data_IF_713330533861
#
_entry.id   IF_713330533861
#
_cell.length_a   1.000
_cell.length_b   1.000
_cell.length_c   1.000
_cell.angle_alpha   90.00
_cell.angle_beta   90.00
_cell.angle_gamma   90.00
#
_symmetry.space_group_name_H-M   'P 1'
#
loop_
_entity.id
_entity.type
_entity.pdbx_description
1 polymer ?
#
# COMPACT_ATOMS: atom_id res chain seq x y z
N UNK A 1 66.29 -23.74 -6.24
CA UNK A 1 65.24 -24.28 -5.27
C UNK A 1 64.34 -23.12 -5.20
N UNK A 2 63.44 -22.90 -6.18
CA UNK A 2 62.40 -21.91 -6.01
C UNK A 2 61.63 -21.87 -4.62
N UNK A 3 61.45 -20.78 -3.62
CA UNK A 3 60.69 -20.44 -2.44
C UNK A 3 59.45 -21.06 -2.36
N UNK A 4 58.71 -22.40 -2.34
CA UNK A 4 57.25 -22.38 -2.29
C UNK A 4 56.34 -21.64 -1.71
N UNK A 5 55.32 -21.13 -2.56
CA UNK A 5 54.94 -19.73 -1.81
C UNK A 5 53.60 -20.69 -0.60
N UNK A 6 54.03 -20.48 0.85
CA UNK A 6 53.33 -21.06 2.04
C UNK A 6 51.73 -21.11 1.53
N UNK A 7 51.31 -22.47 1.38
CA UNK A 7 49.75 -22.67 1.03
C UNK A 7 49.22 -22.75 0.10
N UNK A 8 50.11 -23.51 -0.99
CA UNK A 8 49.70 -24.15 -2.44
C UNK A 8 50.33 -25.66 -2.34
N UNK A 9 49.56 -25.89 -3.37
CA UNK A 9 49.48 -27.82 -2.64
C UNK A 9 49.13 -28.28 -4.41
N UNK A 10 50.06 -29.51 -4.71
CA UNK A 10 49.45 -29.97 -5.61
C UNK A 10 48.79 -31.22 -5.40
N UNK A 11 48.19 -31.07 -6.22
CA UNK A 11 47.04 -32.50 -5.59
C UNK A 11 46.98 -33.82 -6.57
N UNK A 12 46.26 -34.72 -6.35
CA UNK A 12 46.74 -35.75 -6.87
C UNK A 12 46.19 -36.25 -8.08
N UNK A 13 45.14 -35.44 -8.45
CA UNK A 13 44.98 -35.90 -10.05
C UNK A 13 45.62 -34.68 -10.88
N UNK A 14 46.99 -34.10 -10.29
CA UNK A 14 47.69 -33.79 -10.77
C UNK A 14 47.41 -31.41 -11.41
N UNK A 15 46.53 -31.40 -10.76
CA UNK A 15 46.04 -30.24 -10.64
C UNK A 15 46.60 -29.20 -9.55
N UNK A 16 46.66 -27.96 -9.22
CA UNK A 16 46.69 -27.37 -7.57
C UNK A 16 46.02 -26.68 -7.11
N UNK A 17 46.30 -26.60 -5.46
CA UNK A 17 45.19 -26.34 -4.55
C UNK A 17 46.29 -25.50 -3.71
N UNK A 18 45.43 -24.18 -3.28
CA UNK A 18 45.27 -23.67 -2.79
C UNK A 18 44.54 -23.43 -0.57
N UNK A 19 45.12 -23.50 0.04
CA UNK A 19 44.74 -23.59 1.43
C UNK A 19 45.82 -22.80 2.73
N UNK A 20 45.30 -21.93 2.29
CA UNK A 20 45.97 -20.90 3.55
C UNK A 20 45.29 -19.67 4.31
N UNK A 21 45.46 -19.81 5.94
CA UNK A 21 44.58 -19.26 6.60
C UNK A 21 45.45 -17.66 6.56
N UNK A 22 44.68 -16.50 6.72
CA UNK A 22 44.85 -15.27 6.68
C UNK A 22 44.26 -14.49 7.66
N UNK A 23 44.67 -14.58 9.00
CA UNK A 23 43.81 -14.12 10.70
C UNK A 23 43.10 -15.05 10.37
N UNK A 24 41.75 -14.76 10.64
CA UNK A 24 40.25 -15.47 10.95
C UNK A 24 40.33 -15.93 9.47
N UNK A 25 40.30 -15.61 8.46
CA UNK A 25 39.78 -16.33 7.31
C UNK A 25 40.80 -17.61 6.55
N UNK A 26 39.77 -18.41 5.72
CA UNK A 26 40.37 -19.74 5.04
C UNK A 26 40.62 -19.48 3.91
N UNK A 27 41.52 -19.20 2.98
CA UNK A 27 41.38 -19.21 1.82
C UNK A 27 41.39 -20.78 1.06
N UNK A 28 40.70 -21.28 0.48
CA UNK A 28 40.78 -22.51 -0.11
C UNK A 28 40.16 -22.79 -1.43
N UNK A 29 41.04 -23.08 -2.52
CA UNK A 29 40.25 -23.30 -3.71
C UNK A 29 40.98 -24.28 -4.40
N UNK A 30 40.42 -25.32 -5.28
CA UNK A 30 41.05 -26.36 -6.12
C UNK A 30 40.94 -26.19 -7.51
N UNK A 31 41.65 -27.29 -8.08
CA UNK A 31 42.10 -27.47 -9.78
C UNK A 31 42.57 -26.34 -10.26
N UNK A 32 43.25 -25.86 -10.19
CA UNK A 32 44.03 -24.75 -10.84
C UNK A 32 45.33 -25.42 -11.98
N UNK A 33 45.07 -25.42 -12.90
CA UNK A 33 45.82 -26.19 -13.86
C UNK A 33 47.53 -25.91 -13.53
N UNK A 34 47.93 -24.87 -13.07
CA UNK A 34 49.21 -24.38 -12.71
C UNK A 34 49.46 -23.70 -11.55
N UNK A 35 50.95 -24.22 -11.27
CA UNK A 35 51.11 -23.28 -9.56
C UNK A 35 51.26 -22.03 -9.97
N UNK A 36 51.48 -21.45 -10.61
CA UNK A 36 51.69 -19.84 -11.51
C UNK A 36 49.90 -19.08 -11.00
N UNK A 37 48.82 -20.04 -11.49
CA UNK A 37 47.68 -19.73 -11.71
C UNK A 37 47.12 -19.76 -10.50
N UNK A 38 47.15 -20.70 -9.05
CA UNK A 38 47.37 -21.03 -8.20
C UNK A 38 47.66 -19.37 -6.95
N UNK A 39 48.97 -19.20 -7.62
CA UNK A 39 49.80 -17.98 -6.93
C UNK A 39 49.23 -16.53 -7.56
N UNK A 40 48.64 -16.84 -8.40
CA UNK A 40 48.02 -15.53 -8.77
C UNK A 40 47.05 -14.69 -8.45
N UNK A 41 45.93 -16.31 -8.07
CA UNK A 41 44.84 -16.10 -7.37
C UNK A 41 44.93 -15.90 -6.03
N UNK A 42 45.99 -16.32 -5.51
CA UNK A 42 46.55 -16.51 -4.03
C UNK A 42 46.80 -15.06 -3.74
N UNK A 43 47.56 -14.34 -4.01
CA UNK A 43 48.15 -13.05 -4.53
C UNK A 43 46.59 -11.94 -4.50
N UNK A 44 45.95 -12.17 -5.62
CA UNK A 44 45.05 -11.80 -5.59
C UNK A 44 43.64 -11.89 -4.18
N UNK A 45 43.69 -12.75 -4.20
CA UNK A 45 42.51 -12.84 -2.74
C UNK A 45 43.08 -12.08 -1.11
N UNK A 46 44.84 -12.87 -1.02
CA UNK A 46 45.44 -11.90 -0.21
C UNK A 46 45.16 -10.45 -0.11
N UNK A 47 45.57 -9.92 -1.48
CA UNK A 47 45.64 -8.44 -1.81
C UNK A 47 44.01 -7.91 -1.28
N UNK A 48 42.86 -8.33 -1.69
CA UNK A 48 41.89 -8.19 -1.41
C UNK A 48 41.65 -8.10 -0.13
N UNK A 49 41.86 -9.29 0.79
CA UNK A 49 41.77 -9.62 2.22
C UNK A 49 42.50 -8.47 3.19
N UNK A 50 43.65 -7.72 2.51
CA UNK A 50 44.44 -6.83 3.08
C UNK A 50 43.86 -5.68 2.79
N UNK A 51 43.64 -5.03 2.15
CA UNK A 51 42.98 -4.20 1.65
C UNK A 51 41.26 -4.04 2.87
N UNK A 52 41.23 -5.12 2.92
CA UNK A 52 39.52 -4.79 3.69
C UNK A 52 39.87 -5.16 5.51
N UNK A 53 41.13 -5.91 5.31
CA UNK A 53 41.70 -5.77 7.01
C UNK A 53 42.67 -4.96 7.51
N UNK A 54 43.20 -4.64 6.64
CA UNK A 54 44.06 -3.14 6.89
C UNK A 54 43.69 -2.20 6.78
N UNK A 55 43.24 -1.53 5.72
CA UNK A 55 42.73 -0.39 5.24
C UNK A 55 41.34 -0.35 5.33
N UNK A 56 40.22 -1.17 6.03
CA UNK A 56 39.19 -1.31 5.98
C UNK A 56 38.30 -0.74 5.35
N UNK A 57 38.64 -1.45 3.66
CA UNK A 57 37.99 -0.92 2.28
C UNK A 57 36.87 -1.92 2.85
N UNK A 58 35.57 -1.67 2.26
CA UNK A 58 34.06 -2.23 2.39
C UNK A 58 34.31 -3.13 1.06
N UNK A 59 33.44 -4.38 0.75
CA UNK A 59 33.31 -5.27 0.32
C UNK A 59 32.59 -4.80 -0.69
N UNK A 60 32.63 -4.54 -1.96
CA UNK A 60 31.87 -3.86 -2.91
C UNK A 60 30.52 -4.88 -3.12
N UNK A 61 29.53 -4.34 -3.17
CA UNK A 61 28.27 -5.19 -3.66
C UNK A 61 27.09 -4.51 -4.08
N UNK A 62 26.85 -5.21 -5.24
CA UNK A 62 25.23 -4.59 -6.31
C UNK A 62 24.66 -4.90 -5.93
N UNK A 63 23.13 -3.71 -6.18
CA UNK A 63 22.09 -3.08 -5.79
C UNK A 63 21.32 -4.50 -5.74
N UNK A 64 20.96 -5.42 -6.66
CA UNK A 64 20.30 -6.46 -6.78
C UNK A 64 20.82 -7.47 -6.13
N UNK A 65 21.84 -7.96 -5.84
CA UNK A 65 22.33 -9.05 -4.46
C UNK A 65 21.61 -7.99 -3.05
N UNK A 66 21.82 -6.91 -3.12
CA UNK A 66 21.41 -6.15 -2.08
C UNK A 66 19.62 -6.07 -1.51
N UNK A 67 19.51 -5.76 -2.73
CA UNK A 67 17.79 -5.81 -2.95
C UNK A 67 17.16 -7.37 -2.35
N UNK A 68 17.98 -8.37 -2.90
CA UNK A 68 17.65 -9.73 -2.60
C UNK A 68 18.24 -10.24 -1.21
N UNK A 69 19.13 -9.71 -0.54
CA UNK A 69 18.93 -9.39 0.96
C UNK A 69 18.19 -8.40 1.87
N UNK A 70 17.79 -7.66 1.36
CA UNK A 70 16.55 -7.56 1.59
C UNK A 70 15.30 -8.00 1.65
N UNK A 71 15.08 -8.22 0.78
CA UNK A 71 13.56 -9.28 0.21
C UNK A 71 13.40 -10.19 1.51
N UNK A 72 14.76 -11.12 1.19
CA UNK A 72 15.02 -12.52 2.23
C UNK A 72 14.96 -11.50 3.90
N UNK A 73 15.28 -10.97 4.20
CA UNK A 73 15.16 -10.80 5.60
C UNK A 73 14.05 -9.47 6.36
N UNK A 74 13.09 -9.46 5.38
CA UNK A 74 12.25 -8.97 5.95
C UNK A 74 10.65 -9.53 5.04
N UNK A 75 10.92 -11.21 5.27
CA UNK A 75 9.62 -11.86 4.85
C UNK A 75 8.10 -11.78 5.32
N UNK A 76 7.83 -11.46 6.84
CA UNK A 76 7.25 -10.77 7.74
C UNK A 76 6.54 -9.44 7.39
N UNK A 77 7.11 -8.79 6.52
CA UNK A 77 6.50 -7.67 6.35
C UNK A 77 5.42 -7.42 5.74
N UNK A 78 4.01 -6.83 5.93
CA UNK A 78 2.93 -7.18 4.92
C UNK A 78 3.00 -6.05 3.48
N UNK A 79 4.25 -5.60 3.46
CA UNK A 79 4.42 -4.44 2.22
C UNK A 79 5.40 -5.50 1.02
N UNK A 80 5.46 -6.72 1.28
CA UNK A 80 6.80 -7.16 0.67
C UNK A 80 6.39 -7.41 -0.44
N UNK A 81 4.94 -7.99 -0.58
CA UNK A 81 4.55 -8.11 -1.94
C UNK A 81 4.61 -6.84 -3.06
N UNK A 82 4.48 -5.96 -2.48
CA UNK A 82 4.31 -4.28 -2.93
C UNK A 82 5.60 -3.62 -3.25
N UNK A 83 6.90 -3.93 -2.28
CA UNK A 83 7.66 -3.53 -2.49
C UNK A 83 8.85 -4.45 -3.51
N UNK A 84 8.37 -5.78 -3.40
CA UNK A 84 9.08 -6.64 -4.69
C UNK A 84 8.63 -5.77 -6.20
N UNK A 85 7.32 -5.89 -6.48
CA UNK A 85 7.15 -5.26 -7.43
C UNK A 85 7.78 -3.49 -7.70
N UNK A 86 7.80 -3.00 -6.73
CA UNK A 86 8.66 -1.52 -7.15
C UNK A 86 9.90 -1.70 -7.20
N UNK A 87 10.86 -3.16 -6.65
CA UNK A 87 12.28 -3.52 -7.08
C UNK A 87 12.26 -3.66 -8.29
N UNK A 88 11.22 -4.63 -8.82
CA UNK A 88 11.12 -5.05 -10.20
C UNK A 88 11.24 -3.91 -11.36
N UNK A 89 10.48 -2.84 -11.09
CA UNK A 89 10.46 -1.78 -11.73
C UNK A 89 11.76 -0.41 -11.80
N UNK A 90 12.39 -0.95 -11.08
CA UNK A 90 13.59 0.07 -11.01
C UNK A 90 14.87 -0.94 -11.01
N UNK A 91 15.32 -1.92 -11.13
CA UNK A 91 15.99 -2.90 -11.15
C UNK A 91 16.96 -2.62 -12.65
N UNK A 92 16.13 -2.60 -13.79
CA UNK A 92 16.82 -2.87 -15.08
C UNK A 92 17.46 -1.23 -15.16
N UNK A 93 17.59 -0.67 -14.32
CA UNK A 93 18.23 1.01 -14.07
C UNK A 93 19.66 0.73 -13.39
N UNK A 94 19.54 0.10 -12.43
CA UNK A 94 20.35 0.59 -11.13
C UNK A 94 20.94 -0.94 -10.98
N UNK A 95 20.26 -2.15 -11.17
CA UNK A 95 20.69 -3.34 -10.08
C UNK A 95 21.95 -3.58 -10.50
N UNK A 96 22.64 -3.67 -11.86
CA UNK A 96 24.15 -4.05 -11.84
C UNK A 96 24.82 -3.06 -11.18
N UNK A 97 23.99 -2.13 -11.31
CA UNK A 97 25.31 -0.96 -9.97
C UNK A 97 25.82 -1.41 -8.79
N UNK A 98 27.06 -1.09 -8.47
CA UNK A 98 27.88 -1.24 -7.00
C UNK A 98 26.98 0.17 -5.87
N UNK A 99 26.37 -0.54 -4.36
CA UNK A 99 25.54 0.04 -3.87
C UNK A 99 25.64 1.99 -3.68
N UNK A 100 27.48 2.16 -3.74
CA UNK A 100 27.70 3.90 -3.83
C UNK A 100 27.45 4.58 -5.16
N UNK A 101 27.37 3.43 -6.13
CA UNK A 101 27.11 4.36 -7.39
C UNK A 101 25.17 4.41 -7.35
N UNK A 102 24.55 4.23 -6.73
CA UNK A 102 23.26 4.74 -6.79
C UNK A 102 23.07 5.71 -6.14
N UNK A 103 22.48 6.95 -6.83
CA UNK A 103 22.18 8.47 -6.45
C UNK A 103 21.43 8.51 -7.36
N UNK A 104 20.69 9.72 -7.35
CA UNK A 104 19.27 10.59 -8.06
C UNK A 104 20.44 10.68 -9.33
N UNK A 105 21.29 10.92 -9.95
CA UNK A 105 21.93 11.10 -11.20
C UNK A 105 21.64 9.51 -11.89
N UNK A 106 21.75 8.16 -11.14
CA UNK A 106 21.57 6.76 -11.55
C UNK A 106 20.16 6.75 -11.79
N UNK A 107 19.28 7.60 -11.07
CA UNK A 107 18.15 7.12 -11.13
C UNK A 107 17.12 7.99 -11.80
N UNK A 108 17.56 8.87 -12.15
CA UNK A 108 16.94 10.08 -13.40
C UNK A 108 16.48 9.26 -14.50
N UNK A 109 16.89 8.14 -15.12
CA UNK A 109 16.79 7.33 -16.32
C UNK A 109 15.00 6.44 -15.83
N UNK A 110 14.99 6.27 -14.38
CA UNK A 110 14.19 5.31 -13.98
C UNK A 110 13.02 6.45 -13.94
N UNK A 111 12.96 7.50 -13.04
CA UNK A 111 12.49 8.53 -12.87
C UNK A 111 11.50 9.32 -14.56
N UNK A 112 12.19 9.86 -15.07
CA UNK A 112 11.80 10.15 -16.33
C UNK A 112 11.03 8.86 -17.53
N UNK A 113 11.54 7.31 -17.14
CA UNK A 113 10.40 6.82 -17.70
C UNK A 113 9.24 6.27 -17.61
N UNK A 114 9.69 6.75 -16.13
CA UNK A 114 7.97 6.24 -15.20
C UNK A 114 7.00 7.50 -15.40
N UNK A 115 7.26 8.45 -15.39
CA UNK A 115 6.85 10.04 -15.81
C UNK A 115 6.35 9.65 -17.23
N UNK A 116 6.85 9.39 -18.33
CA UNK A 116 6.77 9.14 -19.10
C UNK A 116 5.68 7.70 -19.41
N UNK A 117 5.66 6.94 -18.44
CA UNK A 117 4.48 6.03 -18.59
C UNK A 117 3.44 6.49 -18.24
N UNK A 118 3.09 8.02 -17.55
CA UNK A 118 2.19 8.11 -17.16
C UNK A 118 1.88 7.92 -15.37
N UNK A 119 2.86 7.44 -14.80
CA UNK A 119 2.86 7.28 -13.45
C UNK A 119 2.62 8.34 -12.77
N UNK A 120 2.24 8.44 -11.35
CA UNK A 120 1.92 9.71 -10.48
C UNK A 120 3.26 9.16 -9.70
N UNK A 121 3.60 11.02 -8.88
CA UNK A 121 4.81 11.07 -8.55
C UNK A 121 4.57 10.52 -6.99
N UNK A 122 3.49 10.10 -6.39
CA UNK A 122 3.22 9.29 -5.67
C UNK A 122 4.29 7.90 -5.35
N UNK A 123 3.58 7.33 -6.83
CA UNK A 123 3.75 5.73 -7.39
C UNK A 123 5.61 6.00 -7.51
N UNK A 124 6.03 6.45 -8.01
CA UNK A 124 7.44 6.68 -8.64
C UNK A 124 8.00 7.01 -6.58
N UNK A 125 7.94 7.86 -6.11
CA UNK A 125 8.48 7.87 -4.90
C UNK A 125 8.13 6.34 -3.82
N UNK A 126 7.24 5.85 -3.74
CA UNK A 126 7.42 4.51 -3.28
C UNK A 126 8.05 3.44 -3.49
N UNK A 127 8.77 3.39 -5.05
CA UNK A 127 10.16 2.68 -5.66
C UNK A 127 11.24 3.46 -4.85
N UNK A 128 11.38 5.12 -5.19
CA UNK A 128 12.44 5.63 -4.72
C UNK A 128 12.86 5.36 -3.45
N UNK A 129 11.52 5.69 -2.08
CA UNK A 129 11.35 5.07 -1.09
C UNK A 129 12.10 3.82 -0.65
N UNK A 130 11.72 2.47 -1.23
CA UNK A 130 12.78 1.57 -0.88
C UNK A 130 13.91 1.23 -1.17
N UNK A 131 14.52 2.41 -2.15
CA UNK A 131 15.94 2.10 -2.92
C UNK A 131 16.27 2.95 -1.76
N UNK A 132 16.02 4.31 -0.82
CA UNK A 132 16.60 4.76 -0.34
C UNK A 132 16.87 3.86 1.24
N UNK A 133 15.13 3.28 1.75
CA UNK A 133 15.60 2.17 2.73
C UNK A 133 16.75 1.15 2.93
N UNK A 134 16.54 0.71 1.16
CA UNK A 134 18.02 -0.20 1.62
C UNK A 134 19.56 0.56 1.25
N UNK A 135 19.49 1.54 0.81
CA UNK A 135 20.77 2.23 1.19
C UNK A 135 21.21 2.52 2.79
N UNK A 136 20.38 2.96 2.99
CA UNK A 136 20.16 3.59 4.63
C UNK A 136 20.53 2.16 5.48
N UNK A 137 19.58 0.94 5.22
CA UNK A 137 20.31 -0.09 5.90
C UNK A 137 21.68 -0.82 5.52
N UNK A 138 22.35 -0.48 4.55
CA UNK A 138 23.33 -0.97 4.44
C UNK A 138 24.36 -0.04 4.51
N UNK A 139 23.95 1.40 5.06
CA UNK A 139 25.15 1.90 5.49
C UNK A 139 25.00 2.06 7.16
N UNK A 140 23.66 1.69 7.42
CA UNK A 140 23.56 2.13 8.71
C UNK A 140 23.90 0.95 10.45
N UNK A 141 23.10 -0.52 8.98
CA UNK A 141 22.77 -1.94 9.91
C UNK A 141 23.72 -3.07 9.78
N UNK A 142 23.66 -3.46 8.30
CA UNK A 142 24.16 -4.33 8.03
C UNK A 142 25.51 -3.96 8.10
N UNK A 143 26.22 -5.32 8.31
CA UNK A 143 27.88 -5.37 8.03
C UNK A 143 28.18 -7.10 7.64
N UNK A 144 29.58 -6.71 7.39
CA UNK A 144 30.26 -7.50 6.95
C UNK A 144 31.01 -8.43 7.70
N UNK A 145 31.64 -9.45 7.67
CA UNK A 145 32.52 -10.40 8.44
C UNK A 145 33.38 -9.61 9.41
N UNK A 146 34.03 -8.21 8.91
CA UNK A 146 34.74 -7.37 9.73
C UNK A 146 33.96 -6.27 10.81
N UNK A 147 32.88 -6.32 10.62
CA UNK A 147 31.79 -5.30 11.53
C UNK A 147 31.96 -4.19 10.71
N UNK A 148 32.26 -4.05 9.86
CA UNK A 148 32.25 -2.61 8.71
C UNK A 148 30.47 -2.61 7.96
N UNK A 149 29.88 -1.46 8.15
CA UNK A 149 28.69 -1.39 7.47
C UNK A 149 28.98 -2.13 5.78
N UNK A 150 27.98 -1.91 5.13
CA UNK A 150 28.12 -2.63 3.46
C UNK A 150 28.75 -1.13 2.92
N UNK A 151 27.92 -0.23 3.57
CA UNK A 151 27.95 1.61 2.93
C UNK A 151 28.62 2.46 3.77
N UNK A 152 29.54 3.24 3.22
CA UNK A 152 30.17 4.14 4.42
C UNK A 152 29.03 5.32 4.64
N UNK A 153 28.69 5.87 3.94
CA UNK A 153 27.28 6.90 3.43
C UNK A 153 26.47 6.28 2.86
N UNK A 154 25.04 6.71 2.93
CA UNK A 154 23.82 6.36 2.64
C UNK A 154 23.36 7.32 1.19
N UNK A 155 23.79 7.31 -0.39
CA UNK A 155 23.90 8.44 -0.79
C UNK A 155 22.23 8.83 -0.51
N UNK A 156 22.09 10.59 -0.76
CA UNK A 156 20.56 11.09 -0.57
C UNK A 156 20.23 10.96 -2.04
N UNK A 157 18.73 10.38 -1.63
CA UNK A 157 17.80 10.18 -2.86
C UNK A 157 16.71 10.79 -2.56
N UNK A 158 16.32 11.61 -3.66
CA UNK A 158 15.79 12.92 -3.42
C UNK A 158 14.08 12.49 -4.17
N UNK A 159 12.72 13.02 -2.69
CA UNK A 159 11.38 12.17 -3.56
C UNK A 159 11.02 13.20 -4.96
N UNK A 160 10.41 12.65 -5.47
CA UNK A 160 9.52 13.63 -6.33
C UNK A 160 8.61 14.72 -5.28
N UNK A 161 8.25 16.06 -5.89
CA UNK A 161 7.65 16.71 -4.91
C UNK A 161 5.80 16.15 -5.07
N UNK A 162 5.06 16.07 -4.30
CA UNK A 162 3.89 15.89 -3.68
C UNK A 162 2.38 16.83 -4.35
N UNK A 163 2.97 17.80 -3.83
CA UNK A 163 2.18 19.39 -4.29
C UNK A 163 1.39 19.27 -5.47
N UNK A 164 0.45 19.95 -5.63
CA UNK A 164 -0.12 19.76 -6.82
C UNK A 164 -0.11 18.40 -7.90
N UNK A 165 0.38 17.18 -7.03
CA UNK A 165 0.27 16.09 -8.40
C UNK A 165 -0.53 14.58 -7.48
N UNK A 166 -0.95 15.55 -5.88
CA UNK A 166 -1.59 14.48 -5.71
C UNK A 166 -3.52 14.47 -5.81
N UNK A 167 -4.25 13.30 -5.83
CA UNK A 167 -6.06 13.32 -6.18
C UNK A 167 -6.32 14.20 -4.58
N UNK A 168 -7.13 14.68 -4.76
CA UNK A 168 -7.98 15.72 -3.70
C UNK A 168 -8.95 14.43 -3.47
N UNK A 169 -9.27 14.31 -2.61
CA UNK A 169 -10.90 13.54 -2.03
C UNK A 169 -11.71 14.18 -2.64
N UNK A 170 -12.74 13.11 -3.13
CA UNK A 170 -13.81 13.57 -3.77
C UNK A 170 -14.84 13.05 -2.94
N UNK A 171 -15.72 13.67 -1.77
CA UNK A 171 -16.86 13.08 -1.12
C UNK A 171 -17.93 13.25 -1.92
N UNK A 172 -18.82 12.48 -1.90
CA UNK A 172 -19.96 12.57 -2.75
C UNK A 172 -21.23 13.33 -2.32
N UNK A 173 -22.09 14.11 -2.77
CA UNK A 173 -22.89 14.87 -2.15
C UNK A 173 -24.13 13.92 -2.37
N UNK A 174 -25.52 14.15 -1.68
CA UNK A 174 -26.71 13.70 -1.55
C UNK A 174 -27.28 13.27 -3.23
N UNK A 175 -27.23 14.41 -3.91
CA UNK A 175 -27.91 14.24 -4.96
C UNK A 175 -26.90 12.99 -5.69
N UNK A 176 -25.06 12.78 -5.85
CA UNK A 176 -24.47 11.60 -6.40
C UNK A 176 -24.80 10.10 -5.94
N UNK A 177 -24.78 10.08 -4.38
CA UNK A 177 -25.47 9.16 -3.55
C UNK A 177 -26.86 8.88 -4.22
N UNK A 178 -27.48 9.12 -4.21
CA UNK A 178 -29.02 8.86 -4.84
C UNK A 178 -28.50 8.55 -6.36
N UNK A 179 -28.05 8.84 -7.11
CA UNK A 179 -27.82 8.56 -8.41
C UNK A 179 -26.96 7.40 -8.19
N UNK A 180 -25.99 6.93 -8.12
CA UNK A 180 -24.76 6.02 -7.64
C UNK A 180 -25.25 4.48 -7.03
N UNK A 181 -25.91 4.66 -5.85
CA UNK A 181 -26.54 3.25 -5.04
C UNK A 181 -27.10 2.23 -6.62
N UNK A 182 -28.36 3.30 -7.04
CA UNK A 182 -29.48 2.24 -7.96
C UNK A 182 -28.64 1.72 -9.05
N UNK A 183 -27.56 2.29 -9.45
CA UNK A 183 -26.60 1.60 -10.59
C UNK A 183 -25.59 0.49 -9.62
N UNK A 184 -25.48 0.36 -8.57
CA UNK A 184 -24.56 -0.98 -8.02
C UNK A 184 -25.83 -2.46 -8.03
N UNK A 185 -25.05 -2.98 -8.05
CA UNK A 185 -25.21 -4.48 -7.48
C UNK A 185 -25.72 -4.40 -6.72
N UNK A 186 -26.97 -4.83 -6.23
CA UNK A 186 -27.44 -4.98 -4.91
C UNK A 186 -26.40 -5.24 -3.26
N UNK A 187 -25.54 -6.24 -3.65
CA UNK A 187 -24.38 -6.29 -2.56
C UNK A 187 -23.50 -5.12 -2.64
N UNK A 188 -22.79 -4.15 -3.60
CA UNK A 188 -22.50 -3.12 -3.04
C UNK A 188 -23.03 -2.39 -3.20
N UNK A 189 -24.27 -2.04 -3.23
CA UNK A 189 -25.29 -1.08 -2.69
C UNK A 189 -24.97 -0.87 -1.12
N UNK A 190 -25.55 -1.85 -0.76
CA UNK A 190 -25.74 -1.99 0.72
C UNK A 190 -24.61 -1.73 1.26
N UNK A 191 -23.29 -2.20 0.84
CA UNK A 191 -21.76 -2.06 1.50
C UNK A 191 -21.67 -0.48 1.22
N UNK A 192 -21.81 0.05 0.17
CA UNK A 192 -21.91 1.60 0.05
C UNK A 192 -22.12 2.28 0.90
N UNK A 193 -23.78 1.89 1.25
CA UNK A 193 -24.44 2.49 2.29
C UNK A 193 -24.34 2.47 3.70
N UNK A 194 -23.77 1.03 4.19
CA UNK A 194 -22.81 1.39 5.46
C UNK A 194 -21.89 1.73 5.32
N UNK A 195 -20.71 2.12 4.72
CA UNK A 195 -19.96 2.41 4.35
C UNK A 195 -20.00 4.10 5.06
N UNK A 196 -21.27 4.95 4.13
CA UNK A 196 -21.72 5.76 3.79
C UNK A 196 -22.64 6.34 5.48
N UNK A 197 -22.70 5.44 6.11
CA UNK A 197 -23.61 5.56 8.02
C UNK A 197 -22.59 5.04 8.52
N UNK A 198 -21.36 4.45 8.69
CA UNK A 198 -20.28 4.17 9.46
C UNK A 198 -18.73 4.50 9.55
N UNK A 199 -18.42 5.15 8.02
CA UNK A 199 -17.51 5.70 8.12
C UNK A 199 -15.94 4.28 7.44
N UNK A 200 -16.39 2.87 7.46
CA UNK A 200 -14.88 2.27 7.51
C UNK A 200 -14.38 2.19 6.14
N UNK A 201 -13.25 1.55 6.22
CA UNK A 201 -12.89 1.12 4.77
C UNK A 201 -13.20 -0.04 4.14
N UNK A 202 -12.98 0.16 3.00
CA UNK A 202 -13.33 -0.67 1.87
C UNK A 202 -12.77 -2.31 2.58
N UNK A 203 -11.20 -2.21 2.50
CA UNK A 203 -10.98 -3.50 3.47
C UNK A 203 -11.72 -4.33 4.80
N UNK A 204 -11.92 -3.19 5.59
CA UNK A 204 -13.17 -3.40 6.58
C UNK A 204 -14.42 -4.07 6.59
N UNK A 205 -15.08 -3.14 5.54
CA UNK A 205 -16.50 -3.87 5.36
C UNK A 205 -16.37 -4.96 4.78
N UNK A 206 -15.66 -5.14 3.68
CA UNK A 206 -15.45 -6.51 3.14
C UNK A 206 -14.56 -7.41 3.82
N UNK A 207 -14.02 -7.61 4.97
CA UNK A 207 -13.59 -8.48 5.97
C UNK A 207 -14.55 -8.50 7.14
N UNK A 208 -15.85 -7.99 7.44
CA UNK A 208 -16.45 -7.42 8.36
C UNK A 208 -17.09 -9.29 9.00
N UNK A 209 -17.13 -9.43 10.10
CA UNK A 209 -17.54 -10.67 10.46
C UNK A 209 -19.09 -10.73 11.79
N UNK A 210 -19.73 -11.77 11.93
CA UNK A 210 -20.54 -12.31 12.65
C UNK A 210 -20.21 -11.95 14.21
N UNK A 211 -19.65 -12.75 14.07
CA UNK A 211 -18.45 -12.96 15.33
C UNK A 211 -17.90 -11.65 16.22
N UNK A 212 -17.68 -10.81 15.11
CA UNK A 212 -17.50 -9.23 15.84
C UNK A 212 -18.77 -8.15 16.24
N UNK A 213 -19.60 -8.53 16.17
CA UNK A 213 -20.84 -8.05 16.29
C UNK A 213 -20.84 -8.31 18.14
N UNK A 214 -21.22 -6.87 18.79
CA UNK A 214 -21.62 -6.88 19.96
C UNK A 214 -23.33 -5.88 20.34
N UNK A 215 -23.93 -6.44 20.41
CA UNK A 215 -25.19 -5.56 20.75
C UNK A 215 -25.18 -4.60 21.62
N UNK A 216 -25.71 -3.43 21.01
CA UNK A 216 -26.14 -2.15 22.76
C UNK A 216 -27.48 -2.34 22.34
N UNK A 217 -28.33 -2.38 23.51
CA UNK A 217 -29.38 -2.69 23.43
C UNK A 217 -30.53 -1.42 23.78
N UNK A 218 -29.50 -0.26 24.44
CA UNK A 218 -29.89 0.77 25.00
C UNK A 218 -29.60 1.86 23.87
N UNK A 219 -28.95 1.23 22.56
CA UNK A 219 -29.14 2.31 21.51
C UNK A 219 -30.00 1.61 20.38
N UNK A 220 -30.44 0.64 20.52
CA UNK A 220 -30.80 -0.38 19.71
C UNK A 220 -30.42 -0.89 18.44
N UNK A 221 -28.66 -0.86 18.63
CA UNK A 221 -27.98 -0.95 17.66
C UNK A 221 -27.12 -1.76 17.99
N UNK A 222 -25.48 -2.64 16.83
CA UNK A 222 -24.82 -3.50 17.02
C UNK A 222 -23.59 -2.45 16.90
N UNK A 223 -22.48 -2.60 17.47
CA UNK A 223 -20.70 -1.93 17.12
C UNK A 223 -20.32 -3.80 16.72
N UNK A 224 -18.65 -3.53 16.06
CA UNK A 224 -18.34 -4.61 15.97
C UNK A 224 -16.93 -4.21 16.72
N UNK A 225 -16.24 -4.98 17.28
CA UNK A 225 -14.84 -5.06 17.45
C UNK A 225 -14.01 -5.53 16.45
N UNK A 226 -13.74 -5.17 16.10
CA UNK A 226 -12.74 -5.15 14.81
C UNK A 226 -11.10 -5.85 15.13
N UNK A 227 -10.48 -7.07 15.57
CA UNK A 227 -9.37 -7.27 15.78
C UNK A 227 -8.49 -6.83 15.09
N UNK A 228 -7.53 -6.14 16.06
CA UNK A 228 -6.13 -5.77 15.53
C UNK A 228 -5.45 -6.08 14.42
N UNK A 229 -5.39 -7.68 14.21
CA UNK A 229 -4.81 -8.12 13.13
C UNK A 229 -5.47 -7.71 11.54
N UNK A 230 -6.89 -7.40 11.81
CA UNK A 230 -7.74 -6.65 10.72
C UNK A 230 -7.93 -5.10 10.17
N UNK A 231 -6.64 -4.89 11.64
CA UNK A 231 -6.78 -3.12 11.53
C UNK A 231 -5.44 -2.68 10.33
N UNK A 232 -5.53 -1.96 9.74
CA UNK A 232 -3.82 -1.25 9.21
C UNK A 232 -3.34 -0.79 10.34
N UNK A 233 -2.41 -1.33 10.47
CA UNK A 233 -0.72 -0.75 11.13
C UNK A 233 -0.73 -1.76 12.46
N UNK A 234 -2.34 -2.68 12.63
CA UNK A 234 -1.62 -3.73 13.86
C UNK A 234 -1.26 -3.12 15.22
N UNK A 235 -1.89 -2.03 15.65
CA UNK A 235 -1.64 -1.30 16.38
C UNK A 235 -2.37 -2.19 18.07
N UNK A 236 -4.01 -2.06 17.44
CA UNK A 236 -5.08 -2.29 18.79
C UNK A 236 -6.61 -2.69 17.89
N UNK A 237 -7.44 -3.31 18.09
CA UNK A 237 -8.70 -2.90 17.91
C UNK A 237 -9.23 -2.40 17.81
N UNK A 238 -10.19 -1.97 17.23
CA UNK A 238 -10.61 -0.84 16.65
C UNK A 238 -12.88 -1.57 16.38
N UNK A 239 -13.22 -0.04 16.88
CA UNK A 239 -14.84 -0.46 16.84
C UNK A 239 -15.42 0.13 15.64
N UNK A 240 -15.99 -0.84 15.20
CA UNK A 240 -17.21 0.18 13.74
C UNK A 240 -18.93 0.21 14.52
N UNK A 241 -19.26 1.35 14.82
CA UNK A 241 -20.46 1.91 15.30
C UNK A 241 -20.86 1.88 14.06
N UNK A 242 -22.50 1.15 14.46
CA UNK A 242 -23.77 1.27 13.34
C UNK A 242 -24.27 2.60 13.81
N UNK A 243 -24.82 3.56 13.13
CA UNK A 243 -26.35 4.34 13.11
C UNK A 243 -27.02 4.05 12.78
N UNK A 244 -28.46 3.81 12.94
CA UNK A 244 -29.75 3.52 12.35
C UNK A 244 -29.79 3.20 11.31
N UNK A 245 -29.44 3.87 10.08
CA UNK A 245 -29.36 3.24 8.85
C UNK A 245 -28.27 1.98 8.85
N UNK A 246 -26.96 2.23 8.97
CA UNK A 246 -25.83 1.03 8.67
C UNK A 246 -26.79 -0.46 9.81
N UNK A 247 -27.55 -0.37 10.77
CA UNK A 247 -28.32 -0.97 11.51
C UNK A 247 -29.10 -2.18 10.63
N UNK A 248 -29.84 -1.09 10.05
CA UNK A 248 -30.88 -1.70 9.05
C UNK A 248 -30.78 -2.59 7.74
N UNK A 249 -28.90 -2.00 7.24
CA UNK A 249 -28.54 -2.60 6.43
C UNK A 249 -27.75 -4.08 6.61
N UNK A 250 -26.99 -4.07 8.53
CA UNK A 250 -26.48 -5.38 8.37
C UNK A 250 -27.93 -6.34 8.92
N UNK A 251 -28.74 -5.98 9.59
CA UNK A 251 -30.21 -7.10 9.51
C UNK A 251 -30.96 -7.21 8.05
N UNK A 252 -30.55 -6.37 7.08
CA UNK A 252 -31.22 -6.64 5.78
C UNK A 252 -30.30 -8.07 4.89
N UNK A 253 -29.39 -8.14 5.33
CA UNK A 253 -28.53 -9.43 5.12
C UNK A 253 -28.16 -10.43 6.18
N UNK A 254 -28.69 -10.34 7.43
CA UNK A 254 -28.18 -11.29 8.68
C UNK A 254 -28.89 -12.72 8.07
N UNK A 255 -28.14 -13.61 8.34
CA UNK A 255 -28.43 -15.37 7.62
C UNK A 255 -28.03 -15.46 6.22
N UNK A 256 -27.16 -14.33 5.48
CA UNK A 256 -27.04 -15.12 4.03
C UNK A 256 -25.85 -15.88 4.37
N UNK A 257 -24.74 -15.84 5.25
CA UNK A 257 -23.76 -16.22 5.48
C UNK A 257 -23.54 -16.19 6.96
N UNK A 258 -22.68 -17.87 7.64
CA UNK A 258 -22.27 -18.06 8.76
C UNK A 258 -21.27 -16.99 9.50
N UNK A 259 -20.07 -16.87 8.51
CA UNK A 259 -18.74 -15.73 9.02
C UNK A 259 -19.03 -14.69 8.49
N UNK A 260 -19.63 -14.03 7.36
CA UNK A 260 -19.25 -12.80 6.28
C UNK A 260 -20.42 -12.14 6.63
N UNK A 261 -20.30 -10.48 7.07
CA UNK A 261 -21.57 -9.74 7.51
C UNK A 261 -22.11 -9.24 5.30
N UNK A 262 -21.16 -8.67 4.78
CA UNK A 262 -21.18 -8.77 3.84
C UNK A 262 -20.54 -9.90 2.98
N UNK A 263 -21.76 -10.62 1.80
CA UNK A 263 -21.12 -11.50 0.75
C UNK A 263 -21.83 -11.45 -0.75
N UNK A 264 -21.54 -11.68 -1.58
CA UNK A 264 -22.12 -11.77 -2.65
C UNK A 264 -22.72 -13.21 -3.23
N UNK A 265 -23.53 -13.34 -4.23
CA UNK A 265 -23.90 -14.60 -4.87
C UNK A 265 -23.98 -14.11 -6.88
N UNK A 266 -23.27 -15.15 -6.86
CA UNK A 266 -23.30 -14.72 -8.90
C UNK A 266 -24.89 -15.03 -9.26
N UNK A 267 -25.38 -14.54 -9.67
CA UNK A 267 -26.62 -14.60 -10.11
C UNK A 267 -26.53 -15.37 -12.01
N UNK A 268 -25.58 -14.93 -12.32
CA UNK A 268 -25.53 -15.13 -13.68
C UNK A 268 -24.34 -15.73 -13.92
N UNK A 269 -24.23 -17.05 -14.67
CA UNK A 269 -23.10 -17.85 -15.25
C UNK A 269 -22.71 -16.71 -16.88
N UNK A 270 -21.54 -16.83 -16.96
CA UNK A 270 -21.18 -16.76 -18.50
C UNK A 270 -21.60 -17.75 -19.47
N UNK A 271 -21.23 -18.88 -19.00
CA UNK A 271 -22.19 -20.27 -19.60
C UNK A 271 -23.66 -20.41 -19.51
N UNK A 272 -24.34 -20.30 -20.21
CA UNK A 272 -25.91 -20.69 -20.26
C UNK A 272 -26.12 -22.19 -19.59
N UNK A 273 -25.02 -22.96 -19.53
CA UNK A 273 -24.79 -24.43 -19.50
C UNK A 273 -24.58 -24.64 -18.01
N UNK A 274 -23.63 -23.53 -17.21
CA UNK A 274 -23.65 -23.67 -15.91
C UNK A 274 -24.70 -23.12 -14.73
N UNK A 275 -25.26 -24.40 -14.33
CA UNK A 275 -25.69 -23.33 -13.06
C UNK A 275 -25.47 -22.42 -12.11
N UNK A 276 -26.64 -20.99 -11.40
CA UNK A 276 -26.10 -20.02 -10.64
C UNK A 276 -25.45 -20.61 -9.59
N UNK A 277 -24.42 -20.01 -9.28
CA UNK A 277 -23.57 -20.57 -8.24
C UNK A 277 -24.68 -20.34 -6.55
N UNK A 278 -24.76 -21.39 -6.00
CA UNK A 278 -26.30 -21.45 -4.91
C UNK A 278 -25.69 -20.70 -3.62
N UNK A 279 -24.19 -20.82 -3.12
CA UNK A 279 -23.68 -20.81 -2.54
C UNK A 279 -23.48 -18.58 -2.50
N UNK A 280 -23.11 -18.35 -1.40
CA UNK A 280 -22.26 -16.46 -1.13
C UNK A 280 -21.11 -16.87 -0.89
N UNK A 281 -20.12 -15.74 -1.20
CA UNK A 281 -18.69 -15.92 -1.18
C UNK A 281 -18.59 -14.44 -0.66
N UNK A 282 -17.36 -14.66 0.24
CA UNK A 282 -16.83 -13.22 0.68
C UNK A 282 -16.33 -12.64 -0.67
N UNK A 283 -16.29 -11.17 -0.44
CA UNK A 283 -16.08 -10.03 -0.80
C UNK A 283 -14.87 -9.75 -0.85
N UNK A 284 -13.72 -9.55 -2.23
CA UNK A 284 -11.94 -9.43 -1.42
C UNK A 284 -12.01 -7.84 -1.74
N UNK A 285 -12.89 -7.06 -2.57
CA UNK A 285 -12.67 -5.67 -2.27
C UNK A 285 -14.09 -5.03 -3.20
N UNK A 286 -14.60 -3.75 -2.95
CA UNK A 286 -15.78 -3.07 -3.65
C UNK A 286 -15.67 -2.87 -4.82
N UNK A 287 -14.16 -2.50 -4.75
CA UNK A 287 -13.10 -1.58 -6.27
C UNK A 287 -13.31 -2.77 -7.55
N UNK A 288 -14.27 -3.18 -7.84
CA UNK A 288 -14.16 -4.41 -8.59
C UNK A 288 -15.12 -3.96 -10.42
N UNK A 289 -14.86 -4.70 -11.52
CA UNK A 289 -15.52 -4.28 -12.33
C UNK A 289 -17.01 -3.48 -12.30
N UNK A 290 -18.17 -4.43 -11.09
CA UNK A 290 -19.50 -3.96 -11.41
C UNK A 290 -19.50 -2.30 -10.42
N UNK A 291 -18.29 -1.87 -9.54
CA UNK A 291 -18.33 -0.51 -9.27
C UNK A 291 -17.64 0.43 -10.07
N UNK A 292 -16.42 0.06 -11.07
CA UNK A 292 -16.07 0.87 -12.40
C UNK A 292 -17.47 1.16 -12.93
N UNK A 293 -17.84 0.51 -13.74
CA UNK A 293 -18.92 0.21 -14.41
C UNK A 293 -20.04 1.20 -13.74
N UNK A 294 -20.72 0.87 -12.73
CA UNK A 294 -21.52 2.07 -12.11
C UNK A 294 -21.17 3.34 -12.07
N UNK A 295 -19.91 3.72 -10.99
CA UNK A 295 -19.64 4.85 -10.94
C UNK A 295 -19.77 5.54 -12.57
N UNK A 296 -18.88 5.03 -13.42
CA UNK A 296 -18.82 5.68 -14.61
C UNK A 296 -20.41 6.14 -15.06
N UNK A 297 -21.37 5.19 -15.45
CA UNK A 297 -22.74 5.20 -15.56
C UNK A 297 -23.55 6.54 -14.83
N UNK A 298 -23.01 6.48 -13.34
CA UNK A 298 -23.26 7.69 -12.43
C UNK A 298 -22.79 9.13 -13.15
N UNK A 299 -22.04 8.98 -14.28
CA UNK A 299 -21.05 10.25 -14.39
C UNK A 299 -20.20 10.95 -13.06
N UNK A 300 -19.64 9.31 -12.08
CA UNK A 300 -18.65 9.73 -11.73
C UNK A 300 -17.38 8.82 -11.49
N UNK A 301 -16.80 9.49 -12.66
CA UNK A 301 -15.95 8.36 -13.21
C UNK A 301 -14.44 8.20 -12.39
N UNK A 302 -14.28 9.68 -11.88
CA UNK A 302 -13.33 9.94 -10.94
C UNK A 302 -13.52 9.34 -9.36
N UNK A 303 -14.86 9.06 -8.97
CA UNK A 303 -15.05 8.50 -7.53
C UNK A 303 -14.11 7.69 -7.26
N UNK A 304 -13.30 7.23 -6.19
CA UNK A 304 -12.86 6.08 -5.82
C UNK A 304 -13.58 5.42 -4.50
N UNK A 305 -13.64 4.02 -4.05
CA UNK A 305 -14.63 3.95 -3.06
C UNK A 305 -13.89 4.20 -1.45
N UNK A 306 -13.00 4.46 -1.43
CA UNK A 306 -12.86 5.37 -0.24
C UNK A 306 -13.30 6.97 -0.26
N UNK A 307 -13.58 7.34 -1.50
CA UNK A 307 -14.18 8.66 -1.00
C UNK A 307 -15.60 8.80 -0.61
N UNK A 308 -16.17 7.34 -0.44
CA UNK A 308 -16.89 7.17 0.92
C UNK A 308 -16.96 7.33 2.08
N UNK A 309 -15.63 7.08 2.22
CA UNK A 309 -14.93 7.33 3.95
C UNK A 309 -14.94 8.35 4.17
N UNK A 310 -14.49 9.74 2.92
CA UNK A 310 -14.61 10.82 3.23
C UNK A 310 -15.51 11.65 3.07
N UNK A 311 -16.50 10.97 2.89
CA UNK A 311 -17.55 11.81 2.60
C UNK A 311 -19.03 11.90 4.00
N UNK A 312 -18.47 10.65 4.95
CA UNK A 312 -18.65 10.75 6.11
C UNK A 312 -17.96 11.77 6.96
N UNK A 313 -16.17 11.50 7.07
CA UNK A 313 -15.84 12.78 7.62
C UNK A 313 -16.32 13.75 7.19
N UNK A 314 -16.61 14.74 5.78
CA UNK A 314 -16.99 15.82 5.27
C UNK A 314 -18.35 15.70 6.12
N UNK A 315 -19.38 15.00 6.49
CA UNK A 315 -21.15 15.37 6.80
C UNK A 315 -20.94 15.22 8.47
N UNK A 316 -19.96 14.40 8.88
CA UNK A 316 -19.66 14.37 10.20
C UNK A 316 -19.27 15.70 10.58
N UNK A 317 -18.40 16.74 10.05
CA UNK A 317 -17.63 18.06 10.27
C UNK A 317 -18.83 18.73 9.67
N UNK A 318 -19.68 18.85 8.71
CA UNK A 318 -20.39 19.61 8.46
C UNK A 318 -21.55 19.30 9.36
N UNK A 319 -22.18 18.51 10.59
CA UNK A 319 -23.07 18.65 11.73
C UNK A 319 -22.31 18.81 12.50
N UNK A 320 -21.00 19.40 12.95
CA UNK A 320 -19.80 19.95 13.95
C UNK A 320 -19.75 19.29 15.08
N UNK A 321 -19.75 17.91 14.40
CA UNK A 321 -18.62 17.25 15.16
C UNK A 321 -17.32 17.43 15.64
N UNK A 322 -17.14 17.13 16.88
CA UNK A 322 -15.46 17.32 17.06
C UNK A 322 -14.60 16.45 16.49
N UNK A 323 -13.63 17.37 16.19
CA UNK A 323 -12.50 16.89 15.53
C UNK A 323 -12.21 15.30 16.12
N UNK A 324 -11.85 15.25 17.38
CA UNK A 324 -11.69 13.97 18.26
C UNK A 324 -12.23 12.83 18.13
N UNK A 325 -13.75 12.85 18.18
CA UNK A 325 -14.87 12.02 17.77
C UNK A 325 -14.87 11.40 16.39
N UNK A 326 -14.72 12.66 15.70
CA UNK A 326 -14.58 12.59 13.93
C UNK A 326 -13.18 11.29 13.71
N UNK A 327 -12.03 11.36 14.58
CA UNK A 327 -10.64 10.76 14.09
C UNK A 327 -11.05 9.70 14.86
N UNK A 328 -11.79 9.60 15.68
CA UNK A 328 -12.31 7.94 16.62
C UNK A 328 -13.04 7.38 15.41
N UNK A 329 -13.98 7.83 15.00
CA UNK A 329 -14.42 6.98 13.94
C UNK A 329 -13.91 6.50 12.45
N UNK A 330 -13.37 7.77 11.95
CA UNK A 330 -12.58 7.14 10.65
C UNK A 330 -11.15 6.36 11.19
N UNK A 331 -11.01 5.99 12.19
CA UNK A 331 -9.83 5.39 12.82
C UNK A 331 -8.23 5.77 12.40
N UNK A 332 -8.62 7.33 12.23
CA UNK A 332 -7.21 8.00 12.29
C UNK A 332 -6.22 8.24 13.20
N UNK A 333 -4.70 8.27 12.74
CA UNK A 333 -4.15 8.39 14.33
C UNK A 333 -3.69 9.51 14.24
N UNK A 334 -4.10 10.34 15.68
CA UNK A 334 -3.66 11.07 15.81
C UNK A 334 -2.75 10.94 17.18
N UNK A 335 -1.78 11.98 17.40
CA UNK A 335 -0.42 11.82 18.26
C UNK A 335 -0.29 13.16 19.53
N UNK A 336 -1.89 13.31 19.73
CA UNK A 336 -1.81 14.11 20.77
C UNK A 336 -2.19 13.42 22.34
N UNK A 337 -1.42 14.19 23.15
CA UNK A 337 -0.95 13.42 24.56
C UNK A 337 -2.80 13.35 24.97
N UNK A 338 -3.55 14.44 25.16
CA UNK A 338 -5.00 14.57 25.50
C UNK A 338 -5.99 12.61 25.22
N UNK A 339 -5.69 12.45 24.02
CA UNK A 339 -6.02 11.24 23.28
C UNK A 339 -5.53 10.14 24.26
N UNK A 340 -4.30 10.53 24.71
CA UNK A 340 -4.20 9.07 25.38
C UNK A 340 -4.85 8.77 26.75
N UNK A 341 -5.43 10.10 27.43
CA UNK A 341 -6.46 9.66 28.15
C UNK A 341 -8.39 9.80 27.85
N UNK A 342 -8.33 10.38 26.68
CA UNK A 342 -10.10 10.57 26.34
C UNK A 342 -10.09 9.31 25.36
N UNK A 343 -11.02 7.85 26.38
CA UNK A 343 -11.57 7.51 25.66
C UNK A 343 -12.78 7.95 25.09
N UNK A 344 -13.13 7.32 23.46
CA UNK A 344 -14.53 8.09 23.11
C UNK A 344 -15.37 6.41 23.59
N UNK A 345 -16.81 7.58 23.96
CA UNK A 345 -17.95 6.37 24.43
C UNK A 345 -18.46 5.70 23.24
N UNK A 346 -19.49 4.73 22.93
CA UNK A 346 -20.49 4.10 21.92
C UNK A 346 -21.47 4.99 22.24
N UNK A 347 -21.95 6.03 22.66
CA UNK A 347 -23.04 6.66 22.40
C UNK A 347 -22.32 7.72 21.78
N UNK A 348 -21.38 8.52 22.18
CA UNK A 348 -21.26 9.80 21.98
C UNK A 348 -20.64 9.36 19.90
N UNK A 349 -19.99 8.41 19.74
CA UNK A 349 -19.66 7.50 18.56
C UNK A 349 -21.36 7.91 17.99
N UNK A 350 -22.16 6.78 18.73
CA UNK A 350 -23.38 6.71 17.63
C UNK A 350 -24.30 7.94 17.58
N UNK A 351 -24.43 8.66 18.39
CA UNK A 351 -24.57 10.08 18.25
C UNK A 351 -24.08 10.98 17.13
N UNK A 352 -22.74 10.99 17.22
CA UNK A 352 -22.18 11.80 15.81
C UNK A 352 -22.61 10.96 14.50
N UNK A 353 -22.66 9.49 14.68
CA UNK A 353 -23.03 9.02 13.61
C UNK A 353 -24.53 9.03 12.82
N UNK A 354 -25.37 9.44 13.72
CA UNK A 354 -26.92 9.76 13.12
C UNK A 354 -26.76 10.59 12.32
N UNK A 355 -26.24 11.74 13.06
CA UNK A 355 -26.00 13.34 12.39
C UNK A 355 -25.41 13.15 10.80
N UNK A 356 -24.68 11.91 10.26
CA UNK A 356 -24.64 11.78 8.68
C UNK A 356 -25.56 11.40 8.14
N UNK A 357 -26.62 10.82 8.63
CA UNK A 357 -28.19 10.81 7.51
C UNK A 357 -28.61 12.21 7.11
N UNK A 358 -28.92 11.78 5.73
CA UNK A 358 -29.81 12.84 5.09
C UNK A 358 -30.65 13.85 5.94
N UNK A 359 -30.53 15.14 6.26
CA UNK A 359 -31.49 15.90 6.72
C UNK A 359 -31.24 17.09 6.19
N UNK A 360 -32.49 17.43 5.13
CA UNK A 360 -32.69 18.45 4.37
C UNK A 360 -32.79 19.62 5.19
N UNK A 361 -32.26 20.03 6.70
CA UNK A 361 -31.80 21.70 7.26
C UNK A 361 -30.70 21.75 7.13
N UNK A 362 -29.40 21.63 6.66
CA UNK A 362 -28.27 21.89 7.17
C UNK A 362 -27.73 23.45 6.32
N UNK A 363 -27.03 23.73 7.03
CA UNK A 363 -26.67 25.36 6.23
C UNK A 363 -25.17 24.85 6.88
N UNK A 364 -24.84 24.32 6.76
CA UNK A 364 -22.97 24.24 7.25
C UNK A 364 -22.62 23.37 5.85
N UNK A 365 -22.33 24.23 4.90
CA UNK A 365 -21.91 23.10 3.39
C UNK A 365 -20.09 23.67 3.88
N UNK A 366 -19.15 22.80 3.30
CA UNK A 366 -17.74 23.08 3.14
C UNK A 366 -17.68 23.66 1.87
N UNK A 367 -16.53 24.24 1.94
CA UNK A 367 -16.14 25.41 0.55
C UNK A 367 -16.05 24.45 -0.92
N UNK A 368 -16.14 23.10 -0.53
CA UNK A 368 -15.66 21.65 -1.54
C UNK A 368 -17.15 21.41 -2.10
N UNK A 369 -17.99 21.26 -1.48
CA UNK A 369 -19.50 21.44 -1.61
C UNK A 369 -20.10 22.52 -2.46
N UNK A 370 -19.46 23.58 -2.13
CA UNK A 370 -20.11 25.02 -2.41
C UNK A 370 -19.65 25.05 -3.97
N UNK A 371 -18.39 24.73 -4.14
CA UNK A 371 -17.94 24.63 -5.98
C UNK A 371 -17.95 23.59 -6.60
N UNK A 372 -18.67 22.52 -6.15
CA UNK A 372 -19.13 21.20 -6.66
C UNK A 372 -20.50 21.42 -7.43
N UNK A 373 -21.05 22.18 -6.47
CA UNK A 373 -22.82 22.83 -6.82
C UNK A 373 -22.85 23.96 -7.98
N UNK A 374 -22.01 24.75 -7.47
CA UNK A 374 -21.64 25.41 -8.84
C UNK A 374 -21.42 24.80 -10.09
N UNK A 375 -20.25 24.73 -9.97
CA UNK A 375 -20.04 23.77 -11.40
C UNK A 375 -20.92 22.50 -11.95
N UNK A 376 -21.83 21.93 -11.31
CA UNK A 376 -23.04 21.11 -11.11
C UNK A 376 -24.01 22.67 -12.66
N UNK A 377 -24.14 23.44 -11.68
CA UNK A 377 -25.41 24.84 -12.21
C UNK A 377 -24.79 24.85 -13.63
N UNK A 378 -23.49 25.36 -13.76
CA UNK A 378 -22.53 25.96 -14.92
C UNK A 378 -22.69 24.63 -16.33
N UNK A 379 -22.35 23.33 -15.69
CA UNK A 379 -22.94 22.71 -16.51
C UNK A 379 -24.33 22.32 -17.36
N UNK A 380 -24.70 22.37 -16.22
CA UNK A 380 -26.44 22.28 -16.51
C UNK A 380 -27.01 23.27 -17.71
N UNK A 381 -26.33 25.25 -17.03
CA UNK A 381 -26.29 25.93 -18.09
C UNK A 381 -26.02 25.93 -19.51
N UNK A 382 -25.17 24.88 -19.91
CA UNK A 382 -24.01 25.20 -20.91
C UNK A 382 -25.02 23.84 -21.44
N UNK A 383 -25.78 24.85 -23.26
CA UNK A 383 -26.49 23.99 -23.54
C UNK A 383 -25.47 23.06 -24.75
N UNK A 384 -26.27 22.03 -25.03
CA UNK A 384 -25.13 20.85 -26.10
C UNK A 384 -25.04 21.13 -26.75
N UNK A 385 -23.75 21.41 -27.38
CA UNK A 385 -22.76 21.35 -28.74
C UNK A 385 -23.80 20.65 -29.57
N UNK A 386 -24.29 21.28 -30.60
CA UNK A 386 -24.93 20.75 -32.23
C UNK A 386 -24.06 19.86 -32.66
N UNK A 387 -23.81 18.45 -33.16
CA UNK A 387 -22.75 18.53 -34.18
C UNK A 387 -23.15 19.48 -35.41
N UNK A 388 -21.68 19.65 -35.71
CA UNK A 388 -21.62 20.64 -36.50
C UNK A 388 -21.93 19.20 -37.87
N UNK A 389 -22.55 19.48 -38.12
CA UNK A 389 -22.62 18.37 -39.65
C UNK A 389 -21.69 18.63 -40.96
N UNK A 390 -20.76 17.49 -40.89
CA UNK A 390 -19.95 17.69 -41.65
C UNK A 390 -20.54 17.98 -43.64
N UNK A 391 -20.70 18.55 -43.78
CA UNK A 391 -20.52 18.91 -45.68
C UNK A 391 -19.73 18.52 -46.24
N UNK A 392 -20.40 16.98 -46.69
CA UNK A 392 -19.80 16.30 -47.66
C UNK A 392 -19.74 17.12 -48.79
N UNK A 393 -18.74 17.50 -49.15
CA UNK A 393 -18.64 18.03 -51.23
C UNK A 393 -17.84 17.19 -51.87
#
# INVERSE_FOLDING_TARGET
MGQQTRGIYPAKDGTWQVDKWYRHTRLRQRGFPGFEEAERWLIKQLGELRSVVVHGERKVRRFDETAAHYLLTNQSKASLVTETYLLQSVMPTIGGLELHQVHDGTLAAYVARRLGDGRSHKTINLALGVVRRILNLAATTWRDDNGNTWLQHAPRITMLPLVGHQREPQPISWTDQRTLLPMLPDHLARMSLFVLNSGVRDDVVCNLRWQWEIKVPELGVSVFEVPMQHVKGKKRSRVVVCNSVAQSVIESVRGQHEDFVFVYRRERTKNLSEPPLMSFRAIETMNNTAWQRARKEAGLGDLHVHDLSHTVGMRLREAGVAEGTIADLLWHSTTTMTRHYSVAQIVELHAALEKVKEDSGRWNKSLQTLRREQEGQKAEATPPKVPQQRKTA
#
